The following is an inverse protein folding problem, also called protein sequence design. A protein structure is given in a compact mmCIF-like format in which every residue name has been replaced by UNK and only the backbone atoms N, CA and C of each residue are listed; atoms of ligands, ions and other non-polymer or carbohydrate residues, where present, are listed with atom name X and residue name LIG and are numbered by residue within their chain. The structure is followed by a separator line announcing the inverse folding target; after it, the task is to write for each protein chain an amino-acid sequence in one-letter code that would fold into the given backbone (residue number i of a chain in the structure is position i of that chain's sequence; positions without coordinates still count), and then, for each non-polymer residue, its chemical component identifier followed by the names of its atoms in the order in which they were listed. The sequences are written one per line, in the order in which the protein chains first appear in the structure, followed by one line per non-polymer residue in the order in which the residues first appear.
data_IF_211384772414
#
_entry.id   IF_211384772414
#
_cell.length_a   1.000
_cell.length_b   1.000
_cell.length_c   1.000
_cell.angle_alpha   90.00
_cell.angle_beta   90.00
_cell.angle_gamma   90.00
#
_symmetry.space_group_name_H-M   'P 1'
#
loop_
_entity.id
_entity.type
_entity.pdbx_description
1 polymer ?
#
# COMPACT_ATOMS: atom_id res chain seq x y z
N UNK A 1 -30.89 2.23 24.22
CA UNK A 1 -29.49 2.73 23.48
C UNK A 1 -28.24 2.41 23.71
N UNK A 2 -27.22 2.62 22.83
CA UNK A 2 -26.14 1.80 23.03
C UNK A 2 -25.37 2.43 24.29
N UNK A 3 -24.61 2.09 25.19
CA UNK A 3 -24.09 2.60 26.24
C UNK A 3 -22.40 3.45 25.66
N UNK A 4 -22.29 4.54 25.58
CA UNK A 4 -20.96 4.89 25.50
C UNK A 4 -19.65 4.36 25.65
N UNK A 5 -19.62 3.72 26.27
CA UNK A 5 -18.77 2.69 27.08
C UNK A 5 -18.43 1.27 26.32
N UNK A 6 -20.00 1.01 25.83
CA UNK A 6 -19.90 -0.04 25.08
C UNK A 6 -19.24 0.17 23.29
N UNK A 7 -20.17 1.44 22.84
CA UNK A 7 -19.11 2.25 21.79
C UNK A 7 -17.90 2.34 21.91
N UNK A 8 -17.34 2.86 22.67
CA UNK A 8 -15.87 2.77 22.79
C UNK A 8 -15.04 2.04 23.18
N UNK A 9 -15.51 0.40 23.79
CA UNK A 9 -15.07 -0.39 23.26
C UNK A 9 -15.31 -1.34 21.46
N UNK A 10 -16.28 -1.19 21.14
CA UNK A 10 -16.20 -1.75 19.64
C UNK A 10 -15.77 -0.89 18.70
N UNK A 11 -15.51 0.94 18.98
CA UNK A 11 -14.35 1.18 17.92
C UNK A 11 -13.32 1.01 18.19
N UNK A 12 -12.77 0.85 19.23
CA UNK A 12 -11.35 0.26 19.60
C UNK A 12 -10.89 -1.11 19.49
N UNK A 13 -11.49 -2.02 19.84
CA UNK A 13 -11.60 -3.34 18.91
C UNK A 13 -11.56 -3.61 17.28
N UNK A 14 -12.42 -3.01 16.79
CA UNK A 14 -12.33 -2.93 15.72
C UNK A 14 -11.14 -2.67 15.03
N UNK A 15 -10.30 -1.85 15.76
CA UNK A 15 -8.92 -1.21 14.92
C UNK A 15 -8.04 -2.24 14.70
N UNK A 16 -8.44 -3.20 16.37
CA UNK A 16 -7.11 -4.46 16.24
C UNK A 16 -7.49 -5.62 15.91
N UNK A 17 -8.67 -5.59 15.78
CA UNK A 17 -9.61 -6.61 14.69
C UNK A 17 -9.50 -6.73 12.79
N UNK A 18 -9.21 -5.37 12.65
CA UNK A 18 -8.77 -5.15 11.17
C UNK A 18 -7.12 -5.26 10.97
N UNK A 19 -6.37 -4.89 12.32
CA UNK A 19 -5.30 -5.24 11.89
C UNK A 19 -4.93 -6.25 12.19
N UNK A 20 -5.41 -7.61 12.70
CA UNK A 20 -5.38 -9.13 12.61
C UNK A 20 -5.66 -9.18 11.17
N UNK A 21 -6.69 -8.75 10.52
CA UNK A 21 -7.06 -9.12 9.07
C UNK A 21 -6.00 -9.05 8.28
N UNK A 22 -5.58 -7.93 8.29
CA UNK A 22 -4.39 -7.38 7.02
C UNK A 22 -3.31 -7.56 7.16
N UNK A 23 -2.87 -7.85 8.75
CA UNK A 23 -1.80 -8.76 9.14
C UNK A 23 -1.48 -10.53 8.39
N UNK A 24 -2.60 -11.06 8.53
CA UNK A 24 -3.11 -12.32 7.69
C UNK A 24 -2.76 -12.28 6.09
N UNK A 25 -3.70 -11.13 5.85
CA UNK A 25 -3.69 -10.76 4.34
C UNK A 25 -2.52 -10.53 3.77
N UNK A 26 -1.41 -9.90 4.53
CA UNK A 26 0.08 -9.99 3.91
C UNK A 26 0.73 -10.54 4.13
N UNK A 27 0.44 -11.59 5.39
CA UNK A 27 1.10 -13.11 5.30
C UNK A 27 1.23 -13.86 4.36
N UNK A 28 -0.48 -14.32 4.14
CA UNK A 28 -0.65 -15.11 2.67
C UNK A 28 -0.47 -13.90 1.40
N UNK A 29 -0.02 -13.16 0.92
CA UNK A 29 0.26 -12.39 -0.38
C UNK A 29 1.99 -12.33 -0.08
N UNK A 30 2.51 -12.66 0.84
CA UNK A 30 4.19 -11.99 0.73
C UNK A 30 4.76 -13.39 0.29
N UNK A 31 4.78 -13.09 -1.18
CA UNK A 31 6.03 -14.11 -1.57
C UNK A 31 6.95 -14.64 -1.17
N UNK A 32 7.59 -15.59 -2.18
CA UNK A 32 9.22 -15.72 -1.27
C UNK A 32 10.13 -14.81 -1.72
N UNK A 33 9.40 -14.06 -2.27
CA UNK A 33 10.50 -12.53 -3.23
C UNK A 33 10.39 -11.55 -2.19
N UNK A 34 9.35 -11.03 -1.72
CA UNK A 34 8.74 -10.05 -0.99
C UNK A 34 8.90 -10.03 0.30
N UNK A 35 10.27 -9.55 1.01
CA UNK A 35 10.32 -9.71 2.48
C UNK A 35 9.67 -8.73 3.39
N UNK A 36 9.45 -7.10 2.45
CA UNK A 36 8.62 -6.21 2.77
C UNK A 36 7.24 -6.62 3.76
N UNK A 37 6.22 -7.38 2.36
CA UNK A 37 5.27 -8.10 3.12
C UNK A 37 5.36 -8.71 4.81
N UNK A 38 6.47 -9.53 4.32
CA UNK A 38 6.41 -10.34 5.89
C UNK A 38 6.60 -9.37 6.72
N UNK A 39 6.91 -8.47 6.91
CA UNK A 39 7.68 -7.07 7.86
C UNK A 39 6.37 -6.43 8.13
N UNK A 40 5.69 -6.35 7.29
CA UNK A 40 4.44 -5.25 7.57
C UNK A 40 3.19 -6.15 8.06
N UNK A 41 3.21 -7.41 7.71
CA UNK A 41 2.53 -8.26 8.86
C UNK A 41 2.42 -8.56 9.81
N UNK A 42 4.28 -8.81 10.31
CA UNK A 42 4.30 -8.87 11.59
C UNK A 42 4.27 -7.38 12.66
N UNK A 43 4.39 -6.60 11.47
CA UNK A 43 4.29 -4.95 12.34
C UNK A 43 2.92 -4.73 12.57
N UNK A 44 2.07 -5.08 11.73
CA UNK A 44 0.52 -5.38 11.71
C UNK A 44 -0.06 -6.10 13.38
N UNK A 45 0.62 -7.20 13.44
CA UNK A 45 0.54 -8.36 14.27
C UNK A 45 0.50 -7.98 15.08
N UNK A 46 1.99 -7.52 16.07
CA UNK A 46 2.40 -6.66 17.13
C UNK A 46 1.97 -5.66 17.64
N UNK A 47 1.09 -4.50 16.68
CA UNK A 47 0.61 -3.44 16.99
C UNK A 47 -0.84 -3.89 17.49
N UNK A 48 -1.98 -4.67 16.64
CA UNK A 48 -2.89 -4.97 17.30
C UNK A 48 -2.86 -6.11 18.50
N UNK A 49 -1.88 -7.02 18.66
CA UNK A 49 -1.49 -7.31 20.28
C UNK A 49 -1.56 -6.23 21.23
N UNK A 50 -0.71 -5.74 20.89
CA UNK A 50 -0.43 -4.23 21.91
C UNK A 50 -1.74 -3.61 21.92
N UNK A 51 -2.89 -3.52 21.07
CA UNK A 51 -4.01 -2.54 20.74
C UNK A 51 -4.88 -3.41 21.41
N UNK A 52 -5.15 -4.73 21.73
CA UNK A 52 -6.22 -5.75 21.95
C UNK A 52 -5.65 -5.66 23.96
N UNK A 53 -4.33 -5.64 24.26
CA UNK A 53 -3.56 -5.77 25.26
C UNK A 53 -4.71 -4.40 26.68
N UNK A 54 -4.33 -3.08 25.33
CA UNK A 54 -4.84 -2.40 25.89
C UNK A 54 -6.55 -2.46 26.19
N UNK A 55 -7.36 -2.55 25.18
CA UNK A 55 -8.63 -2.16 25.24
C UNK A 55 -9.17 -3.10 26.60
N UNK A 56 -8.51 -4.77 26.30
CA UNK A 56 -9.12 -5.21 27.58
C UNK A 56 -8.57 -4.64 28.97
N UNK A 57 -7.40 -4.23 28.85
CA UNK A 57 -7.00 -3.58 30.28
C UNK A 57 -8.28 -2.65 30.77
N UNK A 58 -8.35 -1.62 29.66
CA UNK A 58 -9.35 -0.35 30.42
C UNK A 58 -10.12 -0.93 30.75
N UNK A 59 -11.35 -1.97 29.87
CA UNK A 59 -12.52 -2.38 30.53
C UNK A 59 -12.75 -3.37 31.46
N UNK A 60 -11.61 -4.03 31.78
CA UNK A 60 -11.17 -5.11 32.38
C UNK A 60 -9.86 -4.69 33.59
N UNK A 61 -9.73 -4.09 34.54
CA UNK A 61 -8.85 -3.87 35.44
C UNK A 61 -8.07 -5.55 35.98
N UNK A 62 -9.06 -6.46 36.38
CA UNK A 62 -8.30 -7.36 36.71
C UNK A 62 -7.75 -8.68 35.40
N UNK A 63 -7.89 -8.02 34.49
CA UNK A 63 -7.14 -9.01 33.35
C UNK A 63 -5.84 -9.33 34.50
N UNK A 64 -5.61 -10.85 33.73
CA UNK A 64 -4.44 -11.83 33.93
C UNK A 64 -3.00 -10.69 33.41
N UNK A 65 -2.38 -11.05 34.76
CA UNK A 65 -0.90 -10.06 34.45
C UNK A 65 -0.04 -10.65 33.39
N UNK A 66 0.20 -12.10 32.84
CA UNK A 66 0.58 -13.03 31.86
C UNK A 66 -0.18 -12.17 30.54
N UNK A 67 -1.27 -11.75 30.43
CA UNK A 67 -2.03 -11.45 29.01
C UNK A 67 -1.02 -9.95 29.27
N UNK A 68 -1.18 -8.83 29.99
CA UNK A 68 -0.66 -7.71 30.28
C UNK A 68 0.87 -8.00 29.91
N UNK A 69 1.65 -8.53 30.50
CA UNK A 69 2.87 -8.58 29.95
C UNK A 69 3.60 -9.18 28.48
N UNK A 70 2.37 -10.24 27.75
CA UNK A 70 2.72 -10.59 26.68
C UNK A 70 2.38 -9.34 25.72
N UNK A 71 1.33 -8.72 26.28
CA UNK A 71 0.56 -7.21 25.25
C UNK A 71 2.00 -6.50 25.57
N UNK A 72 2.81 -5.98 26.51
CA UNK A 72 4.05 -5.01 26.76
C UNK A 72 5.21 -5.53 25.59
N UNK A 73 5.23 -6.66 26.03
CA UNK A 73 6.58 -7.40 25.50
C UNK A 73 6.15 -7.35 23.94
N UNK A 74 5.26 -7.66 23.28
CA UNK A 74 4.86 -7.40 21.93
C UNK A 74 5.63 -5.92 21.22
N UNK A 75 5.57 -4.67 22.18
CA UNK A 75 5.70 -3.34 22.29
C UNK A 75 7.00 -3.27 21.31
N UNK A 76 7.96 -4.00 21.39
CA UNK A 76 9.29 -4.13 21.42
C UNK A 76 9.69 -4.17 20.32
N UNK A 77 8.79 -4.96 19.43
CA UNK A 77 8.84 -5.60 18.22
C UNK A 77 8.46 -4.50 16.98
N UNK A 78 7.50 -3.50 17.68
CA UNK A 78 6.91 -2.49 16.75
C UNK A 78 8.04 -2.16 15.85
N UNK A 79 8.88 -0.72 16.39
CA UNK A 79 10.45 -0.25 16.00
C UNK A 79 11.02 -1.18 15.15
N UNK A 80 11.88 -2.51 15.24
CA UNK A 80 12.42 -3.31 14.30
C UNK A 80 11.49 -3.93 13.21
N UNK A 81 10.02 -3.93 13.32
CA UNK A 81 9.81 -4.55 12.13
C UNK A 81 9.14 -3.46 11.42
N UNK A 82 8.71 -1.65 11.45
CA UNK A 82 8.99 -0.99 10.77
C UNK A 82 10.24 -0.69 10.45
N UNK A 83 11.36 -0.31 10.77
CA UNK A 83 12.25 -0.04 9.92
C UNK A 83 12.83 -1.54 9.44
N UNK A 84 12.64 -2.77 9.61
CA UNK A 84 13.23 -3.71 8.73
C UNK A 84 12.06 -3.72 7.54
N UNK A 85 11.07 -3.63 7.50
CA UNK A 85 9.81 -3.22 6.69
C UNK A 85 10.13 -2.26 5.68
N UNK A 86 10.89 -1.05 5.94
CA UNK A 86 10.57 0.00 5.19
C UNK A 86 12.31 -0.27 4.71
N UNK A 87 13.09 -1.03 5.34
CA UNK A 87 14.51 -0.74 4.61
C UNK A 87 14.53 -2.34 3.31
N UNK A 88 13.47 -3.07 4.04
CA UNK A 88 13.85 -4.42 2.48
C UNK A 88 12.50 -3.53 1.58
N UNK A 89 11.89 -2.79 1.21
CA UNK A 89 11.48 -2.36 0.09
C UNK A 89 12.61 -1.59 -0.92
N UNK A 90 14.30 -1.69 -0.25
CA UNK A 90 15.49 -1.29 -1.34
C UNK A 90 16.11 -2.22 -1.09
N UNK A 91 16.50 -2.94 0.23
CA UNK A 91 17.99 -3.87 0.44
C UNK A 91 16.91 -4.91 1.30
N UNK A 92 17.82 -6.70 1.03
CA UNK A 92 17.42 -7.12 1.60
C UNK A 92 18.45 -7.24 3.28
N UNK A 93 17.81 -7.76 4.25
CA UNK A 93 18.61 -6.92 5.49
C UNK A 93 18.62 -8.30 6.11
N UNK A 94 19.31 -8.36 7.35
CA UNK A 94 19.28 -9.39 8.00
C UNK A 94 18.43 -9.04 9.45
N UNK A 95 17.45 -9.68 9.25
CA UNK A 95 16.13 -9.51 10.01
C UNK A 95 16.96 -10.24 11.47
N UNK A 96 17.53 -11.16 11.90
CA UNK A 96 18.24 -11.57 12.98
C UNK A 96 19.11 -10.35 13.65
N UNK A 97 19.85 -9.50 13.40
CA UNK A 97 19.78 -8.33 14.17
C UNK A 97 19.05 -7.46 15.05
N UNK A 98 18.18 -7.48 14.25
CA UNK A 98 17.13 -6.45 14.62
C UNK A 98 16.17 -7.12 15.73
N UNK A 99 15.95 -8.15 15.09
CA UNK A 99 14.46 -9.11 16.37
C UNK A 99 15.60 -9.94 17.39
N UNK A 100 16.42 -10.64 17.02
CA UNK A 100 16.72 -11.54 17.76
C UNK A 100 17.18 -10.73 19.48
N UNK A 101 18.21 -9.84 19.77
CA UNK A 101 18.24 -9.28 20.17
C UNK A 101 17.00 -8.27 21.27
N UNK A 102 16.02 -8.33 20.75
CA UNK A 102 15.37 -7.48 20.66
C UNK A 102 13.76 -8.72 21.88
N UNK A 103 13.87 -9.80 21.41
CA UNK A 103 13.56 -10.92 22.16
C UNK A 103 14.16 -11.44 23.27
N UNK A 104 15.32 -11.38 22.94
CA UNK A 104 16.24 -12.25 24.25
C UNK A 104 16.11 -10.71 25.34
N UNK A 105 16.36 -9.88 24.88
CA UNK A 105 16.09 -8.26 26.47
C UNK A 105 14.40 -8.82 27.17
N UNK A 106 13.79 -8.75 26.05
CA UNK A 106 12.41 -8.86 27.18
C UNK A 106 11.78 -9.93 27.22
N UNK A 107 12.47 -11.21 26.96
CA UNK A 107 12.48 -12.63 27.38
C UNK A 107 13.10 -12.50 28.65
N UNK A 108 14.72 -12.27 28.70
CA UNK A 108 15.33 -11.78 30.13
C UNK A 108 14.50 -11.51 30.69
N UNK A 109 13.99 -10.11 31.05
CA UNK A 109 13.47 -9.25 31.67
C UNK A 109 12.23 -9.86 32.44
N UNK A 110 11.44 -10.21 31.53
CA UNK A 110 9.86 -10.93 31.67
C UNK A 110 10.01 -12.27 32.46
N UNK A 111 11.57 -13.20 32.08
CA UNK A 111 11.54 -14.22 33.66
C UNK A 111 12.46 -13.86 34.86
N UNK A 112 13.36 -12.70 34.80
CA UNK A 112 13.70 -12.23 36.06
C UNK A 112 13.14 -11.35 36.86
N UNK A 113 12.20 -10.26 36.25
CA UNK A 113 11.24 -9.48 36.51
C UNK A 113 9.86 -9.66 36.16
N UNK A 114 9.04 -10.98 36.83
CA UNK A 114 7.65 -10.93 36.25
C UNK A 114 6.86 -10.03 36.36
N UNK A 115 5.92 -9.81 35.46
CA UNK A 115 4.86 -8.69 35.74
C UNK A 115 4.41 -8.22 37.30
N UNK A 116 3.55 -9.73 37.44
CA UNK A 116 2.90 -10.10 38.53
C UNK A 116 3.63 -9.65 39.81
N UNK A 117 4.65 -9.30 39.68
CA UNK A 117 5.85 -9.54 40.68
C UNK A 117 6.59 -7.91 41.12
N UNK A 118 6.48 -7.64 39.73
CA UNK A 118 7.39 -6.27 39.35
C UNK A 118 6.76 -5.24 38.52
N UNK A 119 5.39 -5.56 38.97
CA UNK A 119 4.65 -4.20 38.36
C UNK A 119 4.94 -2.68 38.57
N UNK A 120 5.64 -1.93 39.04
CA UNK A 120 6.37 -1.15 39.38
C UNK A 120 7.15 -0.94 38.19
N UNK A 121 8.08 -1.13 38.24
CA UNK A 121 9.17 -1.99 37.48
C UNK A 121 8.92 -1.90 35.84
N UNK A 122 7.70 -2.60 35.83
CA UNK A 122 7.12 -2.71 34.23
C UNK A 122 7.12 -1.15 34.13
N UNK A 123 5.63 -0.44 34.45
CA UNK A 123 5.07 0.53 34.83
C UNK A 123 6.26 1.67 34.54
N UNK A 124 7.25 1.46 35.04
CA UNK A 124 8.40 2.86 35.27
C UNK A 124 9.24 2.92 34.33
N UNK A 125 9.80 1.24 34.17
CA UNK A 125 11.23 1.58 34.00
C UNK A 125 11.19 0.53 32.47
N UNK A 126 10.63 -0.50 31.94
CA UNK A 126 10.78 -1.35 30.83
C UNK A 126 10.04 -0.77 30.14
N UNK A 127 8.56 -0.10 30.41
CA UNK A 127 7.53 0.61 29.43
C UNK A 127 8.40 1.82 28.93
N UNK A 128 9.07 2.80 29.50
CA UNK A 128 9.79 3.80 29.29
C UNK A 128 11.14 3.42 28.04
N UNK A 129 11.73 1.83 28.40
CA UNK A 129 12.57 1.87 27.85
C UNK A 129 12.23 1.26 26.41
N UNK A 130 11.35 0.38 26.56
CA UNK A 130 10.48 0.14 25.15
C UNK A 130 10.14 1.04 23.92
N UNK A 131 9.56 2.04 24.80
CA UNK A 131 9.26 3.30 24.09
C UNK A 131 10.38 4.09 23.24
N UNK A 132 11.46 4.51 24.56
CA UNK A 132 12.67 4.96 24.20
C UNK A 132 13.29 3.96 22.59
N UNK A 133 13.43 2.84 22.30
CA UNK A 133 14.02 1.82 21.62
C UNK A 133 13.02 1.81 20.62
N UNK A 134 11.82 1.87 20.45
CA UNK A 134 10.73 2.09 19.29
C UNK A 134 11.08 3.93 18.88
N UNK A 135 11.12 4.77 19.58
CA UNK A 135 11.79 5.91 18.95
C UNK A 135 12.99 5.84 18.18
N UNK A 136 14.30 5.10 18.33
CA UNK A 136 15.26 5.03 18.05
C UNK A 136 15.19 4.33 16.59
N UNK A 137 13.99 3.39 16.66
CA UNK A 137 13.87 2.78 15.57
C UNK A 137 13.23 3.56 14.89
N UNK A 138 12.04 4.45 14.90
CA UNK A 138 11.60 5.47 14.13
C UNK A 138 12.37 6.14 13.53
N UNK A 139 13.47 6.64 14.50
CA UNK A 139 14.60 7.93 13.70
C UNK A 139 15.53 7.10 12.91
N UNK A 140 15.83 5.90 13.02
CA UNK A 140 16.52 4.86 12.07
C UNK A 140 15.70 5.07 10.89
N UNK A 141 14.74 4.95 10.62
CA UNK A 141 13.76 4.48 9.47
C UNK A 141 13.26 5.69 8.60
N UNK A 142 13.41 6.92 9.56
CA UNK A 142 14.06 8.36 8.47
C UNK A 142 14.23 8.51 7.46
N UNK A 143 15.69 7.74 7.35
CA UNK A 143 16.39 7.47 6.31
C UNK A 143 15.90 6.56 4.64
N UNK A 144 15.31 6.12 5.35
CA UNK A 144 14.29 5.56 3.93
C UNK A 144 12.89 6.27 3.39
N UNK A 145 12.18 7.40 4.52
CA UNK A 145 11.49 8.36 4.17
C UNK A 145 11.84 9.83 3.54
N UNK A 146 13.13 10.03 3.97
CA UNK A 146 13.37 11.28 3.48
C UNK A 146 13.47 11.41 1.87
N UNK A 147 13.79 10.55 0.95
CA UNK A 147 13.93 10.39 -0.61
C UNK A 147 12.35 10.87 -0.94
N UNK A 148 11.19 9.89 -0.08
CA UNK A 148 10.17 10.87 -0.67
C UNK A 148 9.82 11.48 -0.24
N UNK A 149 10.04 12.45 0.80
CA UNK A 149 9.78 13.32 1.29
C UNK A 149 9.96 14.22 0.44
N UNK A 150 11.39 14.35 0.22
CA UNK A 150 12.23 14.79 -1.44
C UNK A 150 11.73 14.97 -2.56
N UNK A 151 10.74 13.76 -2.88
CA UNK A 151 10.16 14.07 -4.18
C UNK A 151 9.03 14.89 -4.05
N UNK A 152 8.08 14.94 -3.25
CA UNK A 152 7.23 15.49 -2.18
C UNK A 152 7.50 17.55 -2.48
N UNK A 153 8.77 17.72 -2.23
CA UNK A 153 8.99 19.12 -2.20
C UNK A 153 9.80 19.35 -3.86
N UNK A 154 9.69 18.71 -4.33
CA UNK A 154 10.04 18.58 -6.03
C UNK A 154 9.16 18.54 -6.83
N UNK A 155 8.13 17.89 -6.52
CA UNK A 155 6.43 18.02 -6.94
C UNK A 155 6.80 17.11 -8.27
N UNK A 156 7.91 15.96 -7.70
CA UNK A 156 7.64 14.72 -8.78
C UNK A 156 6.42 13.90 -8.54
N UNK A 157 6.41 12.82 -9.31
CA UNK A 157 5.57 11.75 -9.47
C UNK A 157 5.41 10.53 -8.31
N UNK A 158 4.83 10.66 -7.49
CA UNK A 158 5.01 9.59 -6.30
C UNK A 158 4.53 8.36 -7.01
N UNK A 159 5.16 7.16 -6.30
CA UNK A 159 4.94 5.97 -6.42
C UNK A 159 3.64 5.24 -5.32
N UNK A 160 2.66 4.44 -5.61
CA UNK A 160 1.61 4.23 -4.96
C UNK A 160 2.50 3.58 -3.36
N UNK A 161 3.69 3.18 -3.44
CA UNK A 161 4.73 2.26 -3.02
C UNK A 161 4.86 3.27 -1.75
N UNK A 162 5.37 4.35 -2.08
CA UNK A 162 6.04 5.91 -1.37
C UNK A 162 5.06 6.33 -0.35
N UNK A 163 3.92 5.89 -1.53
CA UNK A 163 2.59 7.27 -0.34
C UNK A 163 2.73 6.27 0.77
N UNK A 164 1.93 4.66 0.25
CA UNK A 164 2.02 3.72 1.52
C UNK A 164 3.54 3.37 2.43
N UNK A 165 4.47 3.62 2.31
CA UNK A 165 5.85 3.56 3.14
C UNK A 165 5.30 4.75 3.66
N UNK A 166 5.33 5.91 3.40
CA UNK A 166 4.85 7.39 4.49
C UNK A 166 4.19 7.26 5.39
N UNK A 167 2.84 6.69 4.82
CA UNK A 167 1.62 6.67 5.45
C UNK A 167 1.77 5.68 7.21
N UNK A 168 2.47 4.40 6.28
CA UNK A 168 2.70 3.40 7.75
C UNK A 168 3.73 3.83 9.05
N UNK A 169 5.01 4.76 8.32
CA UNK A 169 5.76 5.17 9.06
C UNK A 169 5.15 6.66 9.97
N UNK A 170 4.59 7.40 9.63
CA UNK A 170 3.60 8.31 10.13
C UNK A 170 2.70 8.11 11.10
N UNK A 171 1.86 6.94 10.51
CA UNK A 171 1.14 6.18 11.27
C UNK A 171 1.48 5.30 12.45
N UNK A 172 2.31 4.82 12.50
CA UNK A 172 3.19 4.25 13.78
C UNK A 172 4.27 5.85 14.48
N UNK A 173 4.56 6.60 14.29
CA UNK A 173 4.94 7.54 14.61
C UNK A 173 3.91 8.23 15.39
N UNK A 174 2.96 8.44 14.93
CA UNK A 174 1.55 9.37 15.98
C UNK A 174 0.88 8.11 16.58
N UNK A 175 1.38 6.80 16.38
CA UNK A 175 1.02 5.68 18.18
C UNK A 175 1.90 6.13 18.89
N UNK A 176 2.55 6.37 18.30
CA UNK A 176 4.00 6.17 19.21
C UNK A 176 3.97 7.41 20.36
N UNK A 177 3.56 8.64 19.84
CA UNK A 177 2.98 9.49 20.28
C UNK A 177 2.16 9.35 21.62
N UNK A 178 1.00 8.85 20.63
CA UNK A 178 -0.26 8.70 21.83
C UNK A 178 -0.25 8.00 22.88
N UNK A 179 0.94 7.02 22.80
CA UNK A 179 0.78 6.34 23.90
C UNK A 179 2.27 6.97 25.00
N UNK A 180 3.27 7.04 24.43
CA UNK A 180 4.18 8.20 25.19
C UNK A 180 3.29 9.53 26.11
N UNK A 181 2.30 10.50 25.07
CA UNK A 181 1.79 11.50 25.86
C UNK A 181 1.11 11.01 26.64
N UNK A 182 -0.07 9.97 26.38
CA UNK A 182 -1.18 9.67 27.37
C UNK A 182 -0.70 9.10 28.50
N UNK A 183 -1.33 9.68 29.44
CA UNK A 183 -1.17 9.36 30.79
C UNK A 183 -1.64 7.83 31.08
N UNK A 184 -0.88 7.35 31.72
CA UNK A 184 -1.23 5.61 32.05
C UNK A 184 -2.01 5.35 32.38
N UNK A 185 -3.19 6.11 32.88
CA UNK A 185 -4.83 5.83 32.84
C UNK A 185 -5.78 5.50 30.93
N UNK A 186 -5.02 6.13 30.60
CA UNK A 186 -5.44 6.69 29.03
C UNK A 186 -5.16 5.96 27.85
N UNK A 187 -5.03 4.24 27.97
CA UNK A 187 -4.50 3.35 27.19
C UNK A 187 -5.66 3.25 26.01
N UNK A 188 -6.54 3.57 25.87
CA UNK A 188 -7.67 3.95 24.91
C UNK A 188 -7.33 4.78 23.87
N UNK A 189 -6.60 6.02 23.84
CA UNK A 189 -5.99 6.73 23.20
C UNK A 189 -5.45 6.27 21.81
N UNK A 190 -3.98 5.23 22.66
CA UNK A 190 -3.46 4.36 21.65
C UNK A 190 -4.28 3.57 21.03
N UNK A 191 -5.62 3.09 21.21
CA UNK A 191 -6.16 1.95 20.75
C UNK A 191 -7.02 2.92 19.33
N UNK A 192 -7.74 3.87 19.82
CA UNK A 192 -8.31 4.79 18.88
C UNK A 192 -7.51 5.52 17.67
N UNK A 193 -6.40 6.02 18.31
CA UNK A 193 -5.56 6.49 17.47
C UNK A 193 -5.09 5.85 16.17
N UNK A 194 -5.05 4.24 16.46
CA UNK A 194 -4.60 2.91 15.62
C UNK A 194 -5.51 2.73 14.88
N UNK A 195 -7.14 2.60 15.18
CA UNK A 195 -8.30 2.58 14.49
C UNK A 195 -8.24 4.11 13.68
N UNK A 196 -8.05 5.07 14.06
CA UNK A 196 -8.26 6.26 13.32
C UNK A 196 -7.09 6.13 11.93
N UNK A 197 -5.69 5.89 12.27
CA UNK A 197 -4.77 6.18 11.42
C UNK A 197 -4.78 4.71 10.39
N UNK A 198 -5.61 3.73 10.41
CA UNK A 198 -5.77 2.56 9.91
C UNK A 198 -7.22 3.05 8.95
N UNK A 199 -7.96 3.52 9.35
CA UNK A 199 -9.08 3.91 8.52
C UNK A 199 -8.54 5.30 8.09
N UNK A 200 -7.94 6.25 8.04
CA UNK A 200 -7.05 7.21 7.06
C UNK A 200 -6.05 6.93 5.69
N UNK A 201 -5.57 5.33 6.31
CA UNK A 201 -5.00 4.81 5.53
C UNK A 201 -5.57 4.15 4.19
N UNK A 202 -7.05 3.19 4.60
CA UNK A 202 -8.00 3.00 3.44
C UNK A 202 -8.52 3.69 3.38
N UNK A 203 -9.05 5.16 3.27
CA UNK A 203 -9.44 5.93 2.38
C UNK A 203 -8.63 6.40 1.54
N UNK A 204 -7.46 6.73 1.85
CA UNK A 204 -6.70 7.54 1.33
C UNK A 204 -6.31 6.61 -0.08
N UNK A 205 -6.36 5.09 0.25
CA UNK A 205 -6.21 3.90 -0.59
C UNK A 205 -7.79 4.13 -1.88
N UNK A 206 -8.76 4.53 -1.28
CA UNK A 206 -9.84 3.99 -1.90
C UNK A 206 -10.10 5.57 -2.95
N UNK A 207 -9.91 6.65 -2.03
CA UNK A 207 -9.98 8.03 -2.88
C UNK A 207 -9.05 7.95 -4.27
N UNK A 208 -7.35 7.13 -3.91
CA UNK A 208 -6.68 7.23 -4.78
C UNK A 208 -6.94 5.99 -5.60
N UNK A 209 -7.29 6.67 -6.61
CA UNK A 209 -8.39 5.90 -8.37
C UNK A 209 -7.70 5.17 -8.27
N UNK A 210 -9.01 3.87 -8.73
CA UNK A 210 -8.71 2.45 -9.14
C UNK A 210 -8.22 2.30 -10.54
N UNK A 211 -6.93 2.95 -10.77
CA UNK A 211 -6.76 2.43 -12.19
C UNK A 211 -5.82 2.16 -12.18
N UNK A 212 -5.05 1.12 -11.02
CA UNK A 212 -3.88 0.10 -11.32
C UNK A 212 -4.33 -0.94 -9.99
N UNK A 213 -4.18 -2.62 -10.52
CA UNK A 213 -4.70 -3.41 -10.03
C UNK A 213 -3.88 -3.86 -9.19
N UNK A 214 -2.62 -3.66 -8.84
CA UNK A 214 -1.71 -4.26 -8.33
C UNK A 214 -1.02 -3.40 -7.59
N UNK A 215 -1.56 -3.32 -6.23
CA UNK A 215 -0.49 -2.83 -5.38
C UNK A 215 0.68 -3.12 -4.45
N UNK A 216 0.64 -4.18 -4.76
CA UNK A 216 1.66 -5.23 -3.97
C UNK A 216 3.12 -5.97 -5.21
N UNK A 217 2.72 -5.54 -6.65
CA UNK A 217 4.09 -6.10 -7.86
C UNK A 217 4.59 -4.97 -8.03
N UNK A 218 4.76 -4.10 -7.95
CA UNK A 218 5.33 -2.95 -8.76
C UNK A 218 7.30 -3.11 -7.92
N UNK A 219 7.90 -3.29 -8.74
CA UNK A 219 9.44 -3.47 -8.91
C UNK A 219 10.20 -4.44 -7.89
N UNK A 220 10.01 -5.78 -8.56
CA UNK A 220 11.51 -6.43 -8.44
C UNK A 220 11.80 -6.74 -9.71
N UNK A 221 11.34 -7.06 -10.96
CA UNK A 221 11.08 -8.00 -12.25
C UNK A 221 12.14 -7.38 -13.21
N UNK A 222 12.63 -6.49 -13.18
CA UNK A 222 13.62 -5.99 -14.51
C UNK A 222 14.53 -5.52 -14.10
N UNK A 223 15.30 -5.83 -12.99
CA UNK A 223 16.48 -5.23 -12.67
C UNK A 223 17.82 -5.82 -13.14
N UNK A 224 17.76 -6.76 -14.11
CA UNK A 224 18.81 -7.52 -14.65
C UNK A 224 18.75 -7.72 -15.82
N UNK A 225 18.39 -6.96 -16.74
CA UNK A 225 18.01 -7.99 -18.46
C UNK A 225 17.66 -6.31 -19.23
N UNK A 226 18.98 -5.59 -19.67
CA UNK A 226 18.64 -5.17 -20.58
C UNK A 226 18.39 -5.38 -21.59
N UNK A 227 16.75 -5.21 -22.10
CA UNK A 227 16.62 -5.66 -23.61
C UNK A 227 18.04 -5.40 -25.06
N UNK A 228 17.45 -6.59 -25.65
CA UNK A 228 18.39 -6.08 -26.57
C UNK A 228 17.99 -5.51 -27.21
N UNK A 229 19.19 -4.30 -27.98
CA UNK A 229 18.62 -3.01 -29.42
C UNK A 229 17.94 -3.63 -30.38
N UNK A 230 17.98 -4.65 -30.85
CA UNK A 230 17.88 -5.79 -31.44
C UNK A 230 16.18 -5.85 -31.62
N UNK A 231 15.73 -6.24 -30.44
CA UNK A 231 14.61 -6.72 -29.85
C UNK A 231 13.58 -5.81 -29.71
N UNK A 232 14.50 -4.21 -29.27
CA UNK A 232 13.48 -3.41 -28.94
C UNK A 232 12.84 -2.72 -30.22
N UNK A 233 13.73 -2.77 -31.50
CA UNK A 233 13.25 -2.36 -32.46
C UNK A 233 12.28 -3.35 -33.34
N UNK A 234 12.02 -4.80 -33.30
CA UNK A 234 11.36 -5.62 -33.41
C UNK A 234 10.04 -5.77 -32.52
N UNK A 235 10.06 -5.42 -31.78
CA UNK A 235 8.89 -5.09 -30.51
C UNK A 235 7.86 -3.65 -31.30
N UNK A 236 8.89 -2.74 -31.10
CA UNK A 236 8.51 -1.35 -32.06
C UNK A 236 7.69 -1.85 -33.17
N UNK A 237 8.05 -2.49 -34.19
CA UNK A 237 7.54 -2.65 -35.44
C UNK A 237 6.60 -3.44 -35.21
N UNK A 238 6.24 -4.61 -34.02
CA UNK A 238 4.86 -5.67 -33.94
C UNK A 238 3.83 -4.79 -33.17
N UNK A 239 4.60 -3.21 -32.60
CA UNK A 239 3.52 -3.15 -31.92
C UNK A 239 2.16 -2.30 -32.94
N UNK A 240 3.18 -1.79 -33.90
CA UNK A 240 1.97 -1.46 -34.89
C UNK A 240 0.78 -2.63 -35.60
N UNK A 241 1.14 -3.70 -35.08
CA UNK A 241 0.00 -4.72 -35.49
C UNK A 241 -1.11 -4.65 -35.10
N UNK A 242 -0.89 -4.01 -33.26
CA UNK A 242 -2.31 -3.90 -32.76
C UNK A 242 -2.78 -2.93 -33.02
N UNK A 243 -2.52 -2.30 -33.56
CA UNK A 243 -3.51 -0.51 -34.07
C UNK A 243 -3.45 -1.26 -35.48
N UNK A 244 -2.90 -1.57 -36.65
CA UNK A 244 -3.25 -2.11 -38.12
C UNK A 244 -4.45 -3.18 -37.77
N UNK A 245 -4.60 -4.04 -36.95
CA UNK A 245 -5.46 -5.21 -36.46
C UNK A 245 -6.69 -4.56 -35.92
N UNK A 246 -6.64 -3.56 -35.08
CA UNK A 246 -7.56 -2.80 -34.36
C UNK A 246 -7.77 -3.67 -33.00
N UNK A 247 -6.70 -4.43 -32.84
CA UNK A 247 -6.78 -5.29 -31.43
C UNK A 247 -7.25 -4.81 -30.68
N UNK A 248 -7.19 -3.62 -30.37
CA UNK A 248 -7.52 -2.90 -28.79
C UNK A 248 -9.17 -2.83 -29.06
N UNK A 249 -9.89 -3.02 -29.80
CA UNK A 249 -10.91 -2.42 -29.66
C UNK A 249 -11.65 -3.74 -29.38
N UNK A 250 -11.70 -5.23 -28.74
CA UNK A 250 -11.70 -6.19 -27.98
C UNK A 250 -11.74 -5.92 -26.37
N UNK A 251 -12.69 -5.56 -25.89
CA UNK A 251 -12.62 -4.73 -24.64
C UNK A 251 -11.71 -5.67 -23.72
N UNK A 252 -11.75 -6.97 -23.81
CA UNK A 252 -11.12 -8.04 -22.94
C UNK A 252 -9.34 -8.25 -23.90
N UNK A 253 -9.19 -7.39 -24.33
CA UNK A 253 -7.50 -7.32 -24.79
C UNK A 253 -6.53 -7.40 -23.80
N UNK A 254 -5.99 -8.40 -23.31
CA UNK A 254 -4.84 -8.47 -22.31
C UNK A 254 -3.39 -8.41 -22.13
N UNK A 255 -2.43 -8.10 -22.07
CA UNK A 255 -1.06 -7.67 -22.04
C UNK A 255 -0.66 -9.74 -22.69
N UNK A 256 -1.52 -10.72 -21.87
CA UNK A 256 -0.89 -11.83 -22.57
C UNK A 256 -1.22 -12.14 -23.51
N UNK A 257 -2.71 -11.26 -24.60
CA UNK A 257 -3.17 -11.81 -25.91
C UNK A 257 -2.16 -11.17 -26.48
N UNK A 258 -1.91 -9.62 -26.43
CA UNK A 258 -0.87 -8.85 -27.50
C UNK A 258 0.47 -9.58 -27.13
N UNK A 259 0.84 -10.31 -25.94
CA UNK A 259 2.42 -10.99 -26.24
C UNK A 259 2.13 -12.33 -27.17
N UNK A 260 0.89 -12.82 -27.29
CA UNK A 260 1.35 -14.13 -28.06
C UNK A 260 0.72 -13.67 -29.20
N UNK A 261 0.27 -12.62 -29.85
CA UNK A 261 -0.04 -12.40 -31.22
C UNK A 261 1.08 -11.83 -31.72
N UNK A 262 2.02 -11.04 -31.01
CA UNK A 262 3.04 -10.44 -31.27
C UNK A 262 4.63 -11.09 -31.09
N UNK A 263 4.18 -12.86 -30.88
CA UNK A 263 5.27 -13.77 -30.62
C UNK A 263 6.29 -13.38 -29.77
N UNK A 264 6.13 -12.67 -28.71
CA UNK A 264 6.97 -11.99 -28.11
C UNK A 264 7.01 -12.58 -26.08
N UNK A 265 7.97 -12.77 -25.53
CA UNK A 265 7.46 -13.08 -24.04
C UNK A 265 6.42 -12.30 -23.17
N UNK A 266 5.30 -12.34 -22.84
CA UNK A 266 4.82 -11.30 -21.60
C UNK A 266 5.84 -10.24 -20.88
N UNK A 267 6.81 -10.68 -20.35
CA UNK A 267 7.98 -10.22 -19.43
C UNK A 267 8.27 -9.18 -20.24
N UNK A 268 9.05 -9.63 -21.56
CA UNK A 268 9.64 -8.50 -22.32
C UNK A 268 8.77 -7.53 -22.53
N UNK A 269 7.34 -8.02 -23.34
CA UNK A 269 6.36 -6.50 -23.71
C UNK A 269 5.99 -5.59 -22.42
N UNK A 270 5.82 -6.19 -21.59
CA UNK A 270 5.70 -5.53 -20.48
C UNK A 270 6.98 -4.80 -19.68
N UNK A 271 8.09 -5.30 -20.05
CA UNK A 271 9.82 -4.14 -19.55
C UNK A 271 9.27 -3.13 -20.96
N UNK A 272 9.45 -3.51 -22.02
CA UNK A 272 9.19 -2.64 -22.88
C UNK A 272 8.09 -1.23 -23.17
N UNK A 273 7.00 -1.72 -22.63
CA UNK A 273 6.03 -1.02 -22.32
C UNK A 273 6.45 -0.06 -20.86
N UNK A 274 6.78 -0.26 -20.38
CA UNK A 274 6.80 0.46 -18.68
C UNK A 274 8.21 1.17 -19.00
N UNK A 275 9.22 0.45 -19.66
CA UNK A 275 10.72 1.51 -19.55
C UNK A 275 10.65 2.04 -20.32
N UNK A 276 10.59 1.83 -21.98
CA UNK A 276 10.59 2.54 -22.99
C UNK A 276 9.61 4.01 -23.08
N UNK A 277 8.52 2.77 -23.28
CA UNK A 277 7.11 3.52 -23.41
C UNK A 277 6.68 4.79 -22.17
N UNK A 278 7.26 4.80 -21.32
CA UNK A 278 7.13 5.09 -19.51
C UNK A 278 5.49 5.09 -19.40
N UNK A 279 4.70 4.07 -19.69
CA UNK A 279 3.40 3.68 -19.72
C UNK A 279 2.99 2.56 -18.97
N UNK A 280 1.86 2.20 -18.76
CA UNK A 280 1.48 0.42 -18.34
C UNK A 280 0.66 0.35 -19.82
N UNK A 281 0.53 -1.31 -20.22
CA UNK A 281 0.23 -1.51 -21.03
C UNK A 281 -1.70 -1.21 -21.33
N UNK A 282 -2.34 -1.36 -20.31
CA UNK A 282 -3.48 -0.55 -20.14
C UNK A 282 -3.81 0.51 -20.24
N UNK A 283 -2.89 1.55 -20.07
CA UNK A 283 -2.74 2.62 -20.71
C UNK A 283 -2.64 3.35 -22.13
N UNK A 284 -1.68 2.47 -22.75
CA UNK A 284 -1.24 2.26 -23.84
C UNK A 284 -2.80 1.96 -24.97
N UNK A 285 -2.93 0.81 -24.50
CA UNK A 285 -4.48 0.73 -24.96
C UNK A 285 -5.60 2.04 -24.97
N UNK A 286 -5.85 1.96 -24.05
CA UNK A 286 -6.52 2.71 -23.87
C UNK A 286 -6.08 4.26 -24.61
N UNK A 287 -5.33 4.84 -24.48
CA UNK A 287 -4.45 5.61 -25.88
C UNK A 287 -5.18 5.11 -26.76
N UNK A 288 -4.82 3.56 -27.62
CA UNK A 288 -5.62 3.44 -28.81
C UNK A 288 -6.80 3.70 -29.01
N UNK A 289 -7.72 3.39 -27.60
CA UNK A 289 -9.20 3.70 -28.29
C UNK A 289 -9.53 5.06 -28.01
N UNK A 290 -8.91 5.87 -27.45
CA UNK A 290 -9.00 6.91 -27.64
C UNK A 290 -9.00 8.14 -29.10
N UNK A 291 -8.12 7.58 -29.17
CA UNK A 291 -7.58 7.72 -30.53
C UNK A 291 -8.85 7.53 -31.88
N UNK A 292 -9.13 5.82 -31.17
CA UNK A 292 -10.12 6.00 -32.29
C UNK A 292 -11.42 6.81 -32.08
N UNK A 293 -11.97 6.54 -30.93
CA UNK A 293 -13.01 7.40 -30.75
C UNK A 293 -13.12 9.29 -30.91
N UNK A 294 -11.44 9.69 -31.20
CA UNK A 294 -11.42 10.77 -31.93
C UNK A 294 -11.69 10.67 -33.03
N UNK A 295 -11.49 10.07 -33.89
CA UNK A 295 -11.61 9.39 -35.71
C UNK A 295 -12.98 9.63 -35.74
N UNK A 296 -13.46 8.56 -35.26
CA UNK A 296 -14.88 8.42 -35.51
C UNK A 296 -16.14 9.55 -34.94
N UNK A 297 -15.96 10.23 -33.68
CA UNK A 297 -16.11 11.89 -33.76
C UNK A 297 -16.09 12.59 -34.63
N UNK A 298 -15.11 12.84 -35.68
CA UNK A 298 -14.19 13.26 -36.52
C UNK A 298 -15.18 13.10 -37.99
N UNK A 299 -15.41 11.69 -38.23
CA UNK A 299 -16.12 11.39 -39.37
C UNK A 299 -17.68 11.04 -39.34
N UNK A 300 -17.86 10.20 -38.33
CA UNK A 300 -19.37 10.31 -38.37
C UNK A 300 -20.08 11.01 -37.93
N UNK A 301 -20.92 12.07 -38.32
CA UNK A 301 -21.94 12.89 -37.97
C UNK A 301 -23.44 12.34 -37.18
N UNK A 302 -23.40 10.93 -36.94
CA UNK A 302 -24.48 10.42 -35.93
C UNK A 302 -24.18 9.41 -34.99
N UNK A 303 -23.34 9.50 -34.86
CA UNK A 303 -22.81 8.15 -33.92
C UNK A 303 -23.45 8.96 -32.68
N UNK A 304 -23.96 7.94 -31.76
CA UNK A 304 -24.57 8.36 -30.23
C UNK A 304 -22.92 7.65 -29.58
N UNK A 305 -23.04 8.96 -28.30
CA UNK A 305 -21.66 9.23 -27.07
C UNK A 305 -22.12 7.89 -26.41
N UNK A 306 -23.13 7.38 -26.56
CA UNK A 306 -23.33 5.73 -25.62
C UNK A 306 -22.31 4.40 -26.89
N UNK A 307 -22.92 4.78 -27.94
CA UNK A 307 -22.25 3.56 -28.79
C UNK A 307 -20.89 4.01 -29.14
N UNK A 308 -19.97 5.33 -29.14
CA UNK A 308 -18.80 5.30 -29.29
C UNK A 308 -17.98 5.09 -28.14
N UNK A 309 -18.47 4.81 -27.21
CA UNK A 309 -17.21 3.94 -26.39
C UNK A 309 -17.33 2.45 -26.33
N UNK A 310 -18.61 1.99 -26.76
CA UNK A 310 -18.58 0.28 -27.56
C UNK A 310 -16.94 0.49 -28.43
N UNK A 311 -17.94 1.18 -29.22
CA UNK A 311 -17.27 0.86 -30.65
C UNK A 311 -15.85 1.24 -30.61
N UNK A 312 -15.28 2.15 -29.63
CA UNK A 312 -13.88 2.31 -29.59
C UNK A 312 -13.28 1.26 -28.62
N UNK A 313 -14.06 0.58 -28.16
CA UNK A 313 -13.72 -0.97 -27.53
C UNK A 313 -13.63 -0.97 -25.92
N UNK A 314 -14.35 0.46 -25.21
CA UNK A 314 -14.51 0.22 -24.01
C UNK A 314 -15.88 -0.79 -23.31
N UNK A 315 -15.21 -1.11 -21.94
CA UNK A 315 -16.62 -2.08 -21.93
C UNK A 315 -17.65 -1.32 -21.13
N UNK A 316 -17.37 -0.26 -20.73
CA UNK A 316 -18.53 0.52 -19.92
C UNK A 316 -18.48 1.98 -20.37
N UNK A 317 -19.97 2.51 -20.38
CA UNK A 317 -19.76 3.88 -20.50
C UNK A 317 -18.38 4.87 -19.55
N UNK A 318 -18.47 4.96 -18.38
CA UNK A 318 -18.07 5.18 -17.35
C UNK A 318 -16.24 5.31 -17.45
N UNK A 319 -15.85 4.00 -18.10
CA UNK A 319 -14.85 4.11 -18.08
C UNK A 319 -14.37 5.07 -19.46
N UNK A 320 -14.87 4.78 -20.54
CA UNK A 320 -14.85 5.55 -21.42
C UNK A 320 -14.82 7.31 -21.09
N UNK A 321 -16.03 7.70 -20.59
CA UNK A 321 -15.89 9.01 -20.49
C UNK A 321 -14.68 9.52 -19.44
N UNK A 322 -14.59 8.81 -18.72
CA UNK A 322 -13.22 9.16 -17.80
C UNK A 322 -12.05 9.52 -18.48
N UNK A 323 -11.81 8.20 -19.38
CA UNK A 323 -10.49 8.24 -20.16
C UNK A 323 -10.26 8.90 -20.97
N UNK A 324 -11.76 9.58 -21.81
CA UNK A 324 -11.83 10.55 -22.58
C UNK A 324 -11.61 11.97 -22.37
N UNK A 325 -12.10 12.45 -21.11
CA UNK A 325 -11.75 13.63 -20.41
C UNK A 325 -10.86 13.80 -19.77
N UNK A 326 -9.94 12.89 -19.78
CA UNK A 326 -8.53 12.73 -18.71
C UNK A 326 -7.44 12.66 -20.17
N UNK A 327 -7.54 11.96 -21.33
CA UNK A 327 -6.61 12.35 -22.29
C UNK A 327 -6.90 13.57 -23.46
N UNK A 328 -8.18 13.79 -23.68
CA UNK A 328 -8.38 15.13 -24.37
C UNK A 328 -8.20 16.50 -23.21
N UNK A 329 -8.61 16.73 -22.38
CA UNK A 329 -8.86 17.55 -21.19
C UNK A 329 -10.75 17.70 -21.33
N UNK A 330 -11.74 17.00 -22.27
CA UNK A 330 -12.90 17.83 -23.05
C UNK A 330 -13.29 16.61 -22.57
N UNK A 331 -15.03 16.38 -22.60
CA UNK A 331 -16.02 15.63 -22.65
C UNK A 331 -15.97 15.33 -24.39
N UNK A 332 -16.59 13.97 -24.21
CA UNK A 332 -17.07 13.50 -25.54
C UNK A 332 -17.75 14.56 -26.35
N UNK A 333 -19.22 15.22 -25.39
CA UNK A 333 -19.92 16.14 -25.98
C UNK A 333 -19.58 17.53 -26.61
N UNK A 334 -18.14 17.67 -25.55
CA UNK A 334 -17.12 19.11 -25.84
C UNK A 334 -16.55 19.15 -26.84
N UNK A 335 -16.12 18.00 -27.03
CA UNK A 335 -14.93 18.03 -28.33
C UNK A 335 -15.67 17.30 -29.60
N UNK A 336 -17.30 17.08 -29.72
CA UNK A 336 -17.92 16.98 -31.03
C UNK A 336 -18.14 18.21 -31.29
N UNK A 337 -18.75 19.00 -30.05
CA UNK A 337 -19.32 20.46 -30.99
C UNK A 337 -17.88 20.89 -31.37
N UNK A 338 -16.44 20.72 -30.38
CA UNK A 338 -15.38 21.41 -31.36
C UNK A 338 -15.06 21.57 -33.00
N UNK A 339 -15.64 20.68 -33.39
CA UNK A 339 -15.42 20.06 -34.96
C UNK A 339 -16.55 20.11 -35.53
N UNK A 340 -17.53 20.18 -34.96
CA UNK A 340 -19.19 20.63 -35.70
C UNK A 340 -19.20 21.83 -36.02
N UNK A 341 -18.19 22.99 -36.14
CA UNK A 341 -18.16 24.37 -36.96
C UNK A 341 -17.83 24.20 -37.93
#
# INVERSE_FOLDING_TARGET
MIDSHQLLFFLSALGAFNGFILSLYFAINARKKNSANYFLSLLMLVLSIRIIKSVFFYFNPNLSNIFIQIGLSACILIGPFLFLYLKSNEKKENWIKHVIPSLTAITIVGFFYPYVQHKAVWQVWIVKAIYLQWLVYIILSEKYIRPIIQKIKEKESFKKIDIWSLSIYIGVAIIWLAYTVASYTSYIIGALSFTFVLYLIALLLIFRNSSEPNFLHEKEKYKNKEIDPEMLAVIDQKLALIIEKELYLNPFFSLDDAAKELKVSKHILSQYVNEILGKSFSNLIKEYRIEKAKRLLETENKITLENLGYDSGFNSESTFFTAFKKTTGLTPAEYQKSYSK
#
